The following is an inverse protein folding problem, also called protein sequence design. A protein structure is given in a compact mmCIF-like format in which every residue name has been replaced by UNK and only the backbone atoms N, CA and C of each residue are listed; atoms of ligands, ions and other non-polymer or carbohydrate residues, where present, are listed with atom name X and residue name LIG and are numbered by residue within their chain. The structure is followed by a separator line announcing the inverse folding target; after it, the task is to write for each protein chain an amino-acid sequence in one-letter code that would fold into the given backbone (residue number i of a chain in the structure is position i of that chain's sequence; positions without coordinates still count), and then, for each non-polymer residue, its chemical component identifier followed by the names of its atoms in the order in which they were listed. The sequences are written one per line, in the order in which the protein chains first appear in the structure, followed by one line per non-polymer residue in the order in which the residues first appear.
data_IF_119692418768
#
_entry.id   IF_119692418768
#
_cell.length_a   1.000
_cell.length_b   1.000
_cell.length_c   1.000
_cell.angle_alpha   90.00
_cell.angle_beta   90.00
_cell.angle_gamma   90.00
#
_symmetry.space_group_name_H-M   'P 1'
#
loop_
_entity.id
_entity.type
_entity.pdbx_description
1 polymer ?
#
# COMPACT_ATOMS: atom_id res chain seq x y z
N UNK A 1 17.31 -69.37 -37.69
CA UNK A 1 16.24 -69.20 -37.12
C UNK A 1 16.18 -68.89 -35.66
N UNK A 2 15.88 -67.72 -35.47
CA UNK A 2 15.79 -67.14 -33.81
C UNK A 2 14.75 -65.61 -34.36
N UNK A 3 13.49 -65.68 -34.23
CA UNK A 3 13.03 -64.52 -33.82
C UNK A 3 12.94 -63.94 -32.69
N UNK A 4 13.64 -62.90 -32.36
CA UNK A 4 13.12 -61.84 -31.96
C UNK A 4 11.97 -60.85 -31.68
N UNK A 5 10.73 -60.64 -31.13
CA UNK A 5 9.80 -59.75 -31.26
C UNK A 5 9.51 -59.50 -29.62
N UNK A 6 10.33 -57.92 -29.07
CA UNK A 6 9.37 -57.39 -28.41
C UNK A 6 10.39 -55.62 -28.04
N UNK A 7 9.89 -54.93 -29.07
CA UNK A 7 10.02 -53.90 -28.91
C UNK A 7 8.37 -53.06 -28.43
N UNK A 8 8.61 -53.50 -27.48
CA UNK A 8 7.12 -52.15 -26.80
C UNK A 8 7.64 -51.04 -26.43
N UNK A 9 7.33 -50.09 -27.47
CA UNK A 9 7.49 -48.69 -27.40
C UNK A 9 6.27 -48.20 -26.38
N UNK A 10 7.45 -47.97 -25.50
CA UNK A 10 7.32 -47.41 -23.68
C UNK A 10 7.04 -45.98 -24.32
N UNK A 11 5.75 -45.43 -24.48
CA UNK A 11 5.23 -43.85 -24.27
C UNK A 11 5.25 -43.75 -23.80
N UNK A 12 6.66 -42.09 -23.28
CA UNK A 12 6.32 -42.02 -22.46
C UNK A 12 5.37 -41.02 -21.80
N UNK A 13 4.58 -41.16 -20.82
CA UNK A 13 3.47 -39.98 -20.50
C UNK A 13 4.01 -38.44 -20.59
N UNK A 14 2.83 -38.19 -21.72
CA UNK A 14 3.14 -36.68 -21.58
C UNK A 14 3.07 -36.24 -20.28
N UNK A 15 3.91 -35.50 -19.68
CA UNK A 15 4.01 -34.66 -18.42
C UNK A 15 3.02 -33.12 -18.23
N UNK A 16 1.95 -33.67 -17.59
CA UNK A 16 1.01 -32.59 -17.49
C UNK A 16 0.93 -31.04 -16.74
N UNK A 17 0.93 -30.18 -16.98
CA UNK A 17 0.73 -28.89 -16.74
C UNK A 17 1.18 -29.20 -14.95
N UNK A 18 -0.04 -30.37 -14.47
CA UNK A 18 -0.18 -30.15 -12.59
C UNK A 18 1.18 -30.97 -12.31
N UNK A 19 1.68 -31.72 -13.45
CA UNK A 19 3.30 -32.11 -12.77
C UNK A 19 4.09 -31.62 -12.94
N UNK A 20 4.31 -30.30 -14.05
CA UNK A 20 4.94 -29.32 -13.94
C UNK A 20 5.06 -28.44 -12.91
N UNK A 21 3.80 -27.85 -12.93
CA UNK A 21 3.98 -27.07 -11.67
C UNK A 21 3.52 -27.78 -9.80
N UNK A 22 3.84 -29.04 -9.61
CA UNK A 22 4.13 -29.99 -8.34
C UNK A 22 6.03 -30.12 -8.69
N UNK A 23 6.64 -30.28 -9.65
CA UNK A 23 8.04 -30.22 -9.45
C UNK A 23 8.32 -29.09 -9.40
N UNK A 24 7.84 -28.36 -9.56
CA UNK A 24 8.45 -26.80 -9.28
C UNK A 24 7.98 -25.94 -7.88
N UNK A 25 7.34 -26.90 -7.01
CA UNK A 25 6.52 -26.66 -5.93
C UNK A 25 5.78 -25.15 -5.70
N UNK A 26 5.41 -25.18 -6.92
CA UNK A 26 4.38 -23.52 -6.86
C UNK A 26 2.79 -24.75 -6.43
N UNK A 27 2.57 -25.48 -6.19
CA UNK A 27 1.37 -25.63 -5.52
C UNK A 27 0.81 -25.40 -4.03
N UNK A 28 0.15 -25.07 -3.55
CA UNK A 28 -1.24 -25.40 -4.01
C UNK A 28 -1.53 -24.25 -5.01
N UNK A 29 -2.18 -24.67 -6.18
CA UNK A 29 -3.03 -23.74 -7.19
C UNK A 29 -4.40 -23.17 -6.43
N UNK A 30 -4.86 -21.68 -6.26
CA UNK A 30 -5.71 -21.23 -6.04
C UNK A 30 -6.90 -21.36 -7.19
N UNK A 31 -7.31 -22.48 -7.15
CA UNK A 31 -9.39 -22.35 -7.95
C UNK A 31 -10.22 -21.46 -7.64
N UNK A 32 -10.38 -20.50 -8.66
CA UNK A 32 -11.95 -19.74 -8.14
C UNK A 32 -12.97 -20.98 -7.65
N UNK A 33 -13.76 -20.67 -6.45
CA UNK A 33 -14.24 -21.29 -6.12
C UNK A 33 -15.51 -21.57 -6.84
N UNK A 34 -16.22 -22.34 -7.46
CA UNK A 34 -17.65 -22.87 -8.61
C UNK A 34 -17.97 -22.37 -7.65
N UNK A 35 -18.71 -21.04 -8.21
CA UNK A 35 -20.21 -20.65 -7.34
C UNK A 35 -20.38 -18.94 -7.44
N UNK A 36 -19.19 -18.17 -8.12
CA UNK A 36 -19.07 -16.68 -8.19
C UNK A 36 -19.54 -16.47 -9.44
N UNK A 37 -20.94 -16.87 -9.84
CA UNK A 37 -21.29 -16.08 -10.45
C UNK A 37 -21.16 -14.29 -11.28
N UNK A 38 -21.06 -13.67 -12.19
CA UNK A 38 -20.67 -12.50 -12.03
C UNK A 38 -22.16 -11.66 -11.98
N UNK A 39 -22.27 -10.93 -10.99
CA UNK A 39 -23.72 -10.41 -10.79
C UNK A 39 -23.72 -8.83 -12.37
N UNK A 40 -24.69 -9.49 -13.18
CA UNK A 40 -25.15 -9.02 -14.05
C UNK A 40 -25.34 -7.25 -13.71
N UNK A 41 -24.98 -6.68 -14.33
CA UNK A 41 -24.78 -4.85 -14.46
C UNK A 41 -26.09 -4.54 -14.13
N UNK A 42 -26.54 -4.48 -12.94
CA UNK A 42 -27.45 -3.76 -12.38
C UNK A 42 -27.99 -2.02 -13.25
N UNK A 43 -29.68 -2.24 -13.34
CA UNK A 43 -30.08 -1.27 -14.35
C UNK A 43 -29.94 0.01 -13.30
N UNK A 44 -29.45 1.23 -14.47
CA UNK A 44 -29.45 2.64 -14.28
C UNK A 44 -30.62 3.10 -13.54
N UNK A 45 -30.98 2.87 -12.41
CA UNK A 45 -31.72 3.90 -11.94
C UNK A 45 -32.02 5.23 -11.93
N UNK A 46 -32.83 5.59 -12.28
CA UNK A 46 -32.89 7.41 -12.89
C UNK A 46 -33.53 8.28 -11.68
N UNK A 47 -31.81 8.94 -11.00
CA UNK A 47 -32.49 9.65 -10.02
C UNK A 47 -33.14 10.79 -9.88
N UNK A 48 -34.42 10.87 -9.52
CA UNK A 48 -35.38 12.04 -9.58
C UNK A 48 -34.30 13.19 -8.88
N UNK A 49 -34.81 14.71 -9.25
CA UNK A 49 -33.71 15.65 -8.77
C UNK A 49 -34.34 16.04 -7.33
N UNK A 50 -33.69 16.02 -5.88
CA UNK A 50 -34.79 16.47 -4.96
C UNK A 50 -34.92 17.61 -5.11
N UNK A 51 -35.82 18.29 -4.84
CA UNK A 51 -36.17 19.88 -4.64
C UNK A 51 -35.39 20.23 -3.38
N UNK A 52 -34.74 20.90 -3.73
CA UNK A 52 -33.97 21.68 -2.78
C UNK A 52 -35.45 22.74 -1.47
N UNK A 53 -35.06 22.41 -0.36
CA UNK A 53 -36.19 23.37 0.67
C UNK A 53 -35.22 24.53 1.56
N UNK A 54 -35.62 25.66 1.15
CA UNK A 54 -35.35 27.13 1.39
C UNK A 54 -34.81 26.52 2.89
N UNK A 55 -33.24 27.70 2.39
CA UNK A 55 -32.46 28.17 3.66
C UNK A 55 -33.19 28.08 5.42
N UNK A 56 -32.06 27.34 5.93
CA UNK A 56 -32.37 27.62 7.82
C UNK A 56 -31.01 28.30 7.83
N UNK A 57 -31.12 29.66 8.09
CA UNK A 57 -29.91 30.21 9.00
C UNK A 57 -29.57 29.85 10.14
N UNK A 58 -28.67 28.73 9.97
CA UNK A 58 -28.01 28.75 10.59
C UNK A 58 -26.89 29.62 11.81
N UNK A 59 -26.94 29.53 12.77
CA UNK A 59 -26.78 30.14 13.94
C UNK A 59 -25.12 30.39 13.66
N UNK A 60 -24.23 30.86 13.86
CA UNK A 60 -22.84 31.01 13.96
C UNK A 60 -21.54 30.09 14.39
N UNK A 61 -21.95 29.22 13.96
CA UNK A 61 -21.28 27.87 14.91
C UNK A 61 -19.69 28.21 15.49
N UNK A 62 -19.44 28.17 16.14
CA UNK A 62 -18.33 28.84 17.12
C UNK A 62 -17.21 27.79 16.49
N UNK A 63 -16.19 28.48 16.32
CA UNK A 63 -15.26 27.28 15.29
C UNK A 63 -14.83 26.30 16.46
N UNK A 64 -15.40 24.72 16.51
CA UNK A 64 -14.65 24.25 17.49
C UNK A 64 -13.56 23.76 17.09
N UNK A 65 -12.70 23.46 18.63
CA UNK A 65 -11.16 23.77 18.06
C UNK A 65 -10.67 22.70 17.40
N UNK A 66 -9.91 23.08 15.72
CA UNK A 66 -9.56 22.41 15.19
C UNK A 66 -8.46 21.15 16.22
N UNK A 67 -9.24 19.79 15.89
CA UNK A 67 -8.46 18.26 17.04
C UNK A 67 -7.33 18.93 16.12
N UNK A 68 -6.00 19.20 16.76
CA UNK A 68 -4.39 19.03 16.51
C UNK A 68 -4.39 17.52 16.06
N UNK A 69 -4.16 17.13 14.42
CA UNK A 69 -3.97 16.41 13.80
C UNK A 69 -2.65 15.36 14.30
N UNK A 70 -3.17 14.36 14.45
CA UNK A 70 -2.20 13.73 15.09
C UNK A 70 -1.50 12.33 14.43
N UNK A 71 0.19 12.98 14.21
CA UNK A 71 1.11 12.24 13.54
C UNK A 71 1.35 10.97 14.05
N UNK A 72 1.76 10.23 13.56
CA UNK A 72 2.69 8.88 13.54
C UNK A 72 3.78 9.00 12.92
N UNK A 73 5.21 9.17 13.53
CA UNK A 73 6.34 8.26 12.51
C UNK A 73 7.19 7.45 13.14
N UNK A 74 7.51 6.71 12.22
CA UNK A 74 8.17 5.57 12.56
C UNK A 74 9.96 5.67 11.39
N UNK A 75 10.93 5.72 12.49
CA UNK A 75 12.31 5.67 11.20
C UNK A 75 12.68 4.45 11.44
N UNK A 76 13.60 4.46 10.65
CA UNK A 76 14.60 3.09 10.52
C UNK A 76 15.86 3.57 11.26
N UNK A 77 16.55 1.82 11.88
CA UNK A 77 17.56 2.31 12.47
C UNK A 77 18.39 2.69 12.02
N UNK A 78 18.88 2.92 10.62
CA UNK A 78 19.85 3.23 10.08
C UNK A 78 19.83 5.15 9.78
N UNK A 79 18.44 5.35 10.08
CA UNK A 79 18.11 6.71 10.26
C UNK A 79 18.05 7.27 8.42
N UNK A 80 18.23 6.64 7.16
CA UNK A 80 17.71 6.80 6.17
C UNK A 80 16.57 6.81 5.51
N UNK A 81 15.50 6.20 6.51
CA UNK A 81 14.21 6.80 5.95
C UNK A 81 13.07 7.08 7.30
N UNK A 82 12.53 7.36 6.92
CA UNK A 82 11.13 7.86 7.85
C UNK A 82 9.58 7.49 6.93
N UNK A 83 9.02 6.65 7.56
CA UNK A 83 7.76 6.48 7.53
C UNK A 83 6.67 7.18 8.44
N UNK A 84 5.71 7.96 7.76
CA UNK A 84 4.78 9.13 7.97
C UNK A 84 3.68 9.11 8.08
N UNK A 85 2.52 8.91 9.09
CA UNK A 85 1.13 8.38 8.62
C UNK A 85 0.15 9.64 9.61
N UNK A 86 -0.85 10.02 8.81
CA UNK A 86 -1.89 10.81 9.66
C UNK A 86 -2.45 10.16 10.58
N UNK A 87 -1.98 9.65 11.73
CA UNK A 87 -3.31 9.09 12.65
C UNK A 87 -2.45 8.90 13.77
N UNK A 88 -3.06 9.05 15.33
CA UNK A 88 -2.81 8.71 16.66
C UNK A 88 -1.47 8.19 17.21
N UNK A 89 -1.57 7.07 16.58
CA UNK A 89 -0.82 5.81 16.60
C UNK A 89 -1.28 4.61 15.57
N UNK A 90 -0.33 3.60 15.81
CA UNK A 90 -0.60 2.48 14.88
C UNK A 90 -1.06 1.58 15.41
N UNK A 91 -2.11 0.65 15.22
CA UNK A 91 -2.92 -0.36 15.91
C UNK A 91 -1.73 -1.33 15.56
N UNK A 92 -2.29 -2.80 16.60
CA UNK A 92 -1.19 -3.51 16.41
C UNK A 92 -1.30 -4.50 14.96
N UNK A 93 -1.97 -4.85 14.22
CA UNK A 93 -2.06 -5.17 12.84
C UNK A 93 -1.24 -4.41 11.65
N UNK A 94 -1.52 -2.68 11.78
CA UNK A 94 -0.81 -2.26 11.18
C UNK A 94 0.48 -1.71 11.49
N UNK A 95 0.90 -1.84 13.00
CA UNK A 95 2.58 -1.87 12.96
C UNK A 95 3.12 -3.37 12.91
N UNK A 96 2.49 -4.42 12.66
CA UNK A 96 2.80 -5.92 11.85
C UNK A 96 2.92 -5.43 10.20
N UNK A 97 1.67 -5.07 9.94
CA UNK A 97 1.93 -4.39 9.00
C UNK A 97 3.33 -4.01 7.80
N UNK A 98 3.42 -2.91 8.80
CA UNK A 98 4.35 -2.22 8.54
C UNK A 98 6.27 -3.06 9.02
N UNK A 99 5.87 -3.63 9.98
CA UNK A 99 7.07 -4.09 9.85
C UNK A 99 7.56 -5.50 9.09
N UNK A 100 6.47 -6.12 8.91
CA UNK A 100 6.44 -7.27 7.59
C UNK A 100 7.02 -6.15 6.59
N UNK A 101 6.78 -4.69 5.78
CA UNK A 101 7.45 -4.48 4.99
C UNK A 101 8.55 -3.91 4.70
N UNK A 102 8.66 -3.31 5.93
CA UNK A 102 10.52 -3.03 6.28
C UNK A 102 11.09 -3.95 6.26
N UNK A 103 10.93 -5.49 6.83
CA UNK A 103 11.62 -6.82 6.68
C UNK A 103 12.35 -7.34 5.26
N UNK A 104 10.72 -6.73 4.30
CA UNK A 104 10.94 -7.49 2.76
C UNK A 104 11.91 -6.51 1.93
N UNK A 105 12.05 -5.10 2.57
CA UNK A 105 13.10 -4.39 2.24
C UNK A 105 14.11 -4.30 3.05
N UNK A 106 14.29 -4.83 3.90
CA UNK A 106 15.97 -5.26 4.59
C UNK A 106 16.28 -4.31 5.97
N UNK A 107 15.41 -3.52 5.95
CA UNK A 107 15.41 -2.45 7.35
C UNK A 107 14.52 -3.18 8.69
N UNK A 108 15.74 -2.15 9.60
CA UNK A 108 14.76 -2.23 10.94
C UNK A 108 13.90 -0.82 11.15
N UNK A 109 13.27 -1.34 11.91
CA UNK A 109 12.49 -0.22 12.16
C UNK A 109 12.47 0.30 13.99
N UNK A 110 12.74 1.43 14.46
CA UNK A 110 12.21 1.58 15.63
C UNK A 110 11.23 2.12 15.88
N UNK A 111 10.84 2.31 17.35
CA UNK A 111 9.31 2.11 17.77
C UNK A 111 8.80 3.20 17.06
N UNK A 112 7.41 3.58 17.19
CA UNK A 112 6.58 4.54 16.19
C UNK A 112 6.48 5.78 17.28
N UNK A 113 6.36 6.77 17.12
CA UNK A 113 6.75 7.75 17.83
C UNK A 113 5.49 8.81 17.46
N UNK A 114 4.37 9.25 18.26
CA UNK A 114 3.41 10.34 17.99
C UNK A 114 4.27 11.78 18.10
N UNK A 115 4.07 12.23 16.36
CA UNK A 115 4.33 13.75 16.43
C UNK A 115 3.15 15.11 16.61
N UNK A 116 3.42 15.94 16.78
CA UNK A 116 2.02 17.56 16.36
C UNK A 116 2.65 18.13 15.67
N UNK A 117 3.75 17.89 15.10
CA UNK A 117 4.28 18.99 14.04
C UNK A 117 5.37 17.96 13.11
N UNK A 118 4.55 18.11 11.95
CA UNK A 118 5.48 16.84 11.26
C UNK A 118 6.84 17.72 10.17
N UNK A 119 6.50 19.06 10.08
CA UNK A 119 7.79 20.16 9.53
C UNK A 119 8.90 20.35 10.68
N UNK A 120 8.44 20.46 12.14
CA UNK A 120 9.90 20.27 12.95
C UNK A 120 10.18 18.96 13.23
N UNK A 121 9.54 18.08 12.61
CA UNK A 121 10.52 16.59 13.14
C UNK A 121 10.87 15.67 12.17
N UNK A 122 10.36 16.46 10.40
CA UNK A 122 11.24 16.41 9.29
C UNK A 122 12.36 17.14 9.26
N UNK A 123 12.65 18.54 9.77
CA UNK A 123 13.80 19.15 10.49
C UNK A 123 14.75 18.35 10.88
N UNK A 124 13.89 17.80 11.73
CA UNK A 124 14.97 17.37 12.83
C UNK A 124 15.68 15.80 12.91
N UNK A 125 15.20 15.42 11.94
CA UNK A 125 15.52 14.07 11.32
C UNK A 125 16.47 14.36 9.86
N UNK A 126 17.49 12.77 10.23
CA UNK A 126 18.55 12.91 9.05
C UNK A 126 17.89 11.86 7.86
N UNK A 127 16.91 11.20 8.22
CA UNK A 127 16.11 10.59 6.97
C UNK A 127 16.87 11.56 5.36
N UNK A 128 16.76 10.54 4.41
CA UNK A 128 16.85 11.17 3.10
C UNK A 128 15.64 10.71 2.59
N UNK A 129 14.77 9.29 2.72
CA UNK A 129 13.66 8.91 2.08
C UNK A 129 12.59 9.19 2.86
N UNK A 130 11.37 9.62 2.25
CA UNK A 130 10.01 10.00 3.36
C UNK A 130 8.92 8.80 2.78
N UNK A 131 8.54 8.14 3.37
CA UNK A 131 7.46 7.56 2.56
C UNK A 131 6.15 7.93 3.42
N UNK A 132 5.24 8.33 3.01
CA UNK A 132 4.04 9.31 3.29
C UNK A 132 2.78 7.86 3.14
N UNK A 133 2.47 7.97 4.32
CA UNK A 133 1.01 6.61 4.36
C UNK A 133 -0.30 7.64 4.20
N UNK A 134 -1.12 6.97 3.39
CA UNK A 134 -2.35 7.81 3.01
C UNK A 134 -2.55 9.04 2.34
N UNK A 135 -3.60 9.42 1.71
CA UNK A 135 -3.94 10.64 1.36
C UNK A 135 -4.19 12.35 1.52
N UNK A 136 -4.44 11.88 2.90
CA UNK A 136 -4.98 13.23 3.87
C UNK A 136 -2.57 13.40 4.62
N UNK A 137 -1.90 12.49 4.66
CA UNK A 137 -0.74 12.94 4.93
C UNK A 137 0.06 13.29 4.05
N UNK A 138 0.01 12.64 2.75
CA UNK A 138 0.33 13.41 1.76
C UNK A 138 0.27 14.65 0.90
N UNK A 139 -1.48 15.39 1.06
CA UNK A 139 -1.73 15.95 1.14
C UNK A 139 -1.42 17.15 1.59
N UNK A 140 -1.38 17.01 3.41
CA UNK A 140 -0.47 17.99 4.21
C UNK A 140 1.23 18.34 3.84
N UNK A 141 1.46 17.07 3.38
CA UNK A 141 3.18 17.70 3.33
C UNK A 141 3.76 17.43 2.22
N UNK A 142 2.88 17.67 1.41
CA UNK A 142 3.12 18.03 -0.03
C UNK A 142 2.33 19.73 -0.39
N UNK A 143 1.28 19.86 1.06
CA UNK A 143 0.49 21.17 0.63
C UNK A 143 -0.24 21.24 -0.85
N UNK A 144 -0.75 19.85 -1.35
CA UNK A 144 -1.41 19.36 -2.64
C UNK A 144 -2.64 19.25 -2.71
N UNK A 145 -3.89 19.39 -2.88
CA UNK A 145 -5.02 18.86 -3.16
C UNK A 145 -5.56 17.92 -4.10
N UNK A 146 -4.08 17.41 -4.93
CA UNK A 146 -4.14 16.05 -5.51
C UNK A 146 -4.53 14.87 -4.92
N UNK A 147 -5.15 14.37 -5.62
CA UNK A 147 -5.72 12.89 -4.83
C UNK A 147 -4.68 11.39 -4.79
N UNK A 148 -4.19 10.78 -4.19
CA UNK A 148 -3.64 10.03 -3.88
C UNK A 148 -3.25 8.89 -5.17
N UNK A 149 -4.20 8.46 -5.96
CA UNK A 149 -4.00 8.06 -7.56
C UNK A 149 -2.78 8.83 -8.00
N UNK A 150 -2.72 10.16 -8.17
CA UNK A 150 -1.90 10.99 -9.03
C UNK A 150 -0.95 11.27 -8.21
N UNK A 151 -0.60 11.30 -7.02
CA UNK A 151 0.98 11.29 -6.21
C UNK A 151 1.29 10.07 -6.21
N UNK A 152 1.25 9.07 -6.47
CA UNK A 152 1.83 7.51 -6.31
C UNK A 152 2.54 7.05 -7.49
N UNK A 153 3.23 6.60 -7.60
CA UNK A 153 4.16 5.98 -8.50
C UNK A 153 5.16 6.96 -8.66
N UNK A 154 5.07 8.20 -8.39
CA UNK A 154 6.26 9.30 -8.28
C UNK A 154 7.13 9.74 -6.99
N UNK A 155 8.13 10.68 -7.65
CA UNK A 155 9.13 11.01 -6.43
C UNK A 155 9.09 12.57 -6.17
N UNK A 156 8.47 12.77 -4.94
CA UNK A 156 7.73 14.75 -4.82
C UNK A 156 9.66 14.81 -3.66
N UNK A 157 9.82 16.20 -3.85
CA UNK A 157 10.55 16.79 -3.09
C UNK A 157 9.99 17.24 -2.07
N UNK A 158 10.06 16.98 -0.78
CA UNK A 158 9.52 17.32 0.59
C UNK A 158 10.45 17.87 2.03
N UNK A 159 10.76 19.12 2.54
CA UNK A 159 11.55 19.77 2.98
C UNK A 159 13.01 19.21 2.50
N UNK A 160 13.24 19.25 1.48
CA UNK A 160 15.02 18.89 1.31
C UNK A 160 14.77 17.26 0.98
N UNK A 161 14.03 16.53 1.16
CA UNK A 161 13.94 15.18 1.12
C UNK A 161 13.29 14.30 -0.22
N UNK A 162 13.43 12.99 -0.41
CA UNK A 162 12.14 12.36 -1.61
C UNK A 162 11.54 11.72 -0.60
N UNK A 163 10.63 12.24 -1.13
CA UNK A 163 8.76 11.60 -0.82
C UNK A 163 8.44 10.66 -1.74
N UNK A 164 7.93 9.46 -1.09
CA UNK A 164 6.98 8.59 -2.27
C UNK A 164 5.86 8.25 -1.18
N UNK A 165 4.82 8.85 -2.27
CA UNK A 165 3.62 8.59 -1.32
C UNK A 165 3.15 7.20 -2.06
N UNK A 166 2.12 6.44 -0.52
CA UNK A 166 1.76 5.01 -1.20
C UNK A 166 0.20 5.07 -0.21
N UNK A 167 -0.67 4.08 -0.18
CA UNK A 167 -1.63 4.31 0.97
C UNK A 167 -1.58 3.77 2.38
N UNK A 168 -2.46 4.12 2.84
CA UNK A 168 -2.46 3.96 4.00
C UNK A 168 -2.26 2.61 4.70
N UNK A 169 -1.98 1.96 5.84
CA UNK A 169 -1.66 1.29 6.43
C UNK A 169 -3.13 0.38 6.82
N UNK A 170 -4.31 1.23 7.33
CA UNK A 170 -6.01 0.65 7.18
C UNK A 170 -6.35 0.15 6.10
N UNK A 171 -6.06 1.20 4.93
CA UNK A 171 -6.66 0.96 3.87
C UNK A 171 -6.14 -0.64 3.47
N UNK A 172 -4.69 -0.64 3.32
CA UNK A 172 -4.11 -2.17 2.94
C UNK A 172 -4.46 -3.26 3.98
N UNK A 173 -4.55 -2.78 5.13
CA UNK A 173 -5.70 -4.23 5.55
C UNK A 173 -7.30 -4.77 5.25
N UNK A 174 -7.86 -4.04 4.64
CA UNK A 174 -9.44 -4.06 3.94
C UNK A 174 -8.80 -4.26 2.84
N UNK A 175 -8.05 -3.73 1.97
CA UNK A 175 -7.82 -3.80 0.60
C UNK A 175 -6.24 -4.24 0.17
N UNK A 176 -6.53 -6.04 0.68
CA UNK A 176 -4.90 -6.49 0.26
C UNK A 176 -5.11 -6.47 -1.32
N UNK A 177 -5.23 -6.92 -2.34
CA UNK A 177 -4.94 -6.24 -3.28
C UNK A 177 -4.18 -4.77 -3.90
N UNK A 178 -4.16 -4.50 -2.94
CA UNK A 178 -3.58 -2.83 -3.07
C UNK A 178 -1.97 -2.80 -2.64
N UNK A 179 -1.70 -4.13 -1.91
CA UNK A 179 -0.50 -4.08 -1.35
C UNK A 179 0.41 -4.58 -2.61
N UNK A 180 -0.08 -5.03 -3.71
CA UNK A 180 1.10 -4.64 -4.70
C UNK A 180 1.40 -3.52 -5.33
N UNK A 181 0.27 -2.56 -5.44
CA UNK A 181 0.65 -1.43 -5.69
C UNK A 181 1.94 -0.57 -4.43
N UNK A 182 1.70 -0.95 -3.14
CA UNK A 182 2.39 -0.45 -2.18
C UNK A 182 3.95 -0.96 -2.37
N UNK A 183 3.74 -2.25 -3.11
CA UNK A 183 5.39 -2.28 -3.17
C UNK A 183 5.69 -1.70 -4.25
N UNK A 184 5.33 -1.81 -4.96
CA UNK A 184 5.95 -0.99 -6.34
C UNK A 184 5.82 0.34 -5.98
N UNK A 185 5.66 1.28 -5.11
CA UNK A 185 5.65 2.68 -4.47
C UNK A 185 7.48 2.40 -3.70
N UNK A 186 7.37 1.17 -2.94
CA UNK A 186 8.51 1.35 -1.63
C UNK A 186 9.53 0.52 -3.04
N UNK A 187 9.17 -0.10 -4.34
CA UNK A 187 10.48 0.05 -5.13
C UNK A 187 11.20 0.52 -5.53
N UNK A 188 10.26 1.78 -5.97
CA UNK A 188 10.76 3.42 -6.58
C UNK A 188 11.64 4.04 -5.56
N UNK A 189 11.13 3.88 -4.22
CA UNK A 189 11.63 4.47 -3.10
C UNK A 189 12.99 3.93 -2.62
N UNK A 190 13.07 2.43 -2.52
CA UNK A 190 14.44 2.05 -2.58
C UNK A 190 15.29 2.17 -3.83
N UNK A 191 14.96 2.07 -5.01
CA UNK A 191 15.81 2.56 -6.41
C UNK A 191 16.58 4.17 -5.85
N UNK A 192 15.40 5.14 -5.78
CA UNK A 192 15.45 6.70 -5.62
C UNK A 192 16.82 6.65 -4.55
N UNK A 193 16.92 6.11 -3.19
CA UNK A 193 17.45 6.03 -2.12
C UNK A 193 18.73 5.18 -2.89
N UNK A 194 19.29 4.19 -3.70
CA UNK A 194 20.28 3.50 -4.18
C UNK A 194 21.07 4.57 -4.84
N UNK A 195 20.26 5.83 -5.62
CA UNK A 195 20.92 6.55 -6.43
C UNK A 195 21.02 7.71 -5.68
N UNK A 196 20.92 7.95 -4.46
CA UNK A 196 21.24 8.63 -3.83
C UNK A 196 22.67 8.63 -2.69
N UNK A 197 23.09 7.66 -3.27
CA UNK A 197 24.52 7.42 -2.12
C UNK A 197 25.69 7.15 -2.92
#
# INVERSE_FOLDING_TARGET
MNKNPNTKDEATPAMTQEDVLRELELLPMWHLRAGFAPLAPEVVMDYATPVVPAAHVAAPVLPEPVAALAWTQVASTDGLWLFVSLTAGLSADEWQLLQNMAKAMRISLRSPQAMTDPGHALSASSAKMLIAFGEAAVQQLLASQASLPTLRGQLHACHGRTLVATHALDHLLQQPLDKAQTWHDLRLAMQALADLA
#
